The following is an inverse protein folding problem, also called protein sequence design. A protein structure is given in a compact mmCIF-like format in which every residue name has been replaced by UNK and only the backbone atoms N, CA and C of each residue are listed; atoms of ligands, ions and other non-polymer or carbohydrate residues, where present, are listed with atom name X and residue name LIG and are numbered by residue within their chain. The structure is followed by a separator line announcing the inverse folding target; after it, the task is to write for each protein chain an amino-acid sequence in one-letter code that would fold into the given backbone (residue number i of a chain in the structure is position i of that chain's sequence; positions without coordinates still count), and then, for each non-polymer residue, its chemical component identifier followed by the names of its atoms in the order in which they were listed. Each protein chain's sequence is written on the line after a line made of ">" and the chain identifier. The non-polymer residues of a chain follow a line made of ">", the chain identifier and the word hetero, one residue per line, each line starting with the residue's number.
data_IF_701878509371
#
_entry.id   IF_701878509371
#
_cell.length_a   1.000
_cell.length_b   1.000
_cell.length_c   1.000
_cell.angle_alpha   90.00
_cell.angle_beta   90.00
_cell.angle_gamma   90.00
#
_symmetry.space_group_name_H-M   'P 1'
#
loop_
_entity.id
_entity.type
_entity.pdbx_description
1 polymer ?
#
# COMPACT_ATOMS: atom_id res chain seq x y z
N UNK A 1 -3.98 15.01 -1.12
CA UNK A 1 -4.10 16.14 0.20
C UNK A 1 -3.04 15.47 1.19
N UNK A 2 -2.05 16.03 1.53
CA UNK A 2 -1.06 15.72 2.38
C UNK A 2 -1.06 16.26 3.87
N UNK A 3 -0.65 16.00 5.08
CA UNK A 3 -0.50 17.02 6.18
C UNK A 3 -0.18 18.42 6.06
N UNK A 4 0.76 18.60 5.45
CA UNK A 4 1.04 20.45 4.76
C UNK A 4 0.03 21.13 4.73
N UNK A 5 -1.06 20.74 3.58
CA UNK A 5 -2.18 21.31 2.76
C UNK A 5 -3.23 21.17 3.92
N UNK A 6 -3.43 20.48 4.53
CA UNK A 6 -4.17 20.56 5.82
C UNK A 6 -3.58 21.67 6.71
N UNK A 7 -2.59 21.77 7.28
CA UNK A 7 -1.97 22.64 8.08
C UNK A 7 -2.07 24.13 7.30
N UNK A 8 -1.69 24.34 5.98
CA UNK A 8 -2.00 25.53 5.19
C UNK A 8 -3.84 26.13 4.85
N UNK A 9 -4.64 25.20 4.83
CA UNK A 9 -5.72 25.26 5.43
C UNK A 9 -6.67 25.42 6.50
N UNK A 10 -5.53 25.67 7.40
CA UNK A 10 -5.69 26.13 9.07
C UNK A 10 -6.11 24.95 10.73
N UNK A 11 -5.61 24.05 9.56
CA UNK A 11 -5.59 22.80 10.79
C UNK A 11 -4.07 22.99 11.43
N UNK A 12 -4.35 21.92 12.49
CA UNK A 12 -3.53 21.93 13.72
C UNK A 12 -2.16 21.34 12.93
N UNK A 13 -1.02 21.75 13.64
CA UNK A 13 -0.13 21.24 13.10
C UNK A 13 0.27 20.33 14.19
N UNK A 14 0.99 19.08 13.25
CA UNK A 14 1.46 17.58 13.61
C UNK A 14 2.68 17.99 14.20
N UNK A 15 3.49 16.75 15.22
CA UNK A 15 4.77 17.02 15.53
C UNK A 15 5.42 15.85 14.35
N UNK A 16 6.65 15.78 13.62
CA UNK A 16 6.94 15.45 12.44
C UNK A 16 7.24 13.57 13.43
N UNK A 17 7.57 13.30 14.79
CA UNK A 17 8.10 12.17 14.94
C UNK A 17 6.48 11.18 14.98
N UNK A 18 5.12 11.69 14.94
CA UNK A 18 4.25 11.32 15.19
C UNK A 18 3.75 10.59 13.29
N UNK A 19 4.15 11.70 12.64
CA UNK A 19 3.95 11.32 11.12
C UNK A 19 4.12 10.49 10.87
N UNK A 20 6.28 10.34 10.96
CA UNK A 20 6.70 9.49 11.05
C UNK A 20 6.71 8.24 11.68
N UNK A 21 5.66 7.83 12.30
CA UNK A 21 5.34 6.92 13.56
C UNK A 21 4.26 6.35 12.90
N UNK A 22 3.64 6.98 12.18
CA UNK A 22 2.42 6.15 11.83
C UNK A 22 2.80 5.53 10.57
N UNK A 23 3.39 6.42 9.31
CA UNK A 23 4.00 5.74 8.14
C UNK A 23 4.38 4.60 8.71
N UNK A 24 5.48 4.22 9.62
CA UNK A 24 6.69 3.09 9.64
C UNK A 24 5.29 2.08 9.75
N UNK A 25 4.34 2.29 11.34
CA UNK A 25 3.59 1.49 11.76
C UNK A 25 2.89 1.03 10.70
N UNK A 26 1.98 2.06 9.98
CA UNK A 26 0.83 1.08 8.73
C UNK A 26 1.88 0.42 8.13
N UNK A 27 3.09 1.00 7.34
CA UNK A 27 3.70 -0.62 6.40
C UNK A 27 4.08 -1.52 7.15
N UNK A 28 4.42 -1.51 8.25
CA UNK A 28 4.31 -3.05 9.03
C UNK A 28 3.09 -3.90 9.10
N UNK A 29 2.37 -3.03 9.90
CA UNK A 29 0.64 -3.65 10.07
C UNK A 29 0.05 -3.99 8.68
N UNK A 30 0.69 -3.18 7.39
CA UNK A 30 -0.01 -3.53 5.99
C UNK A 30 -0.27 -5.07 5.41
N UNK A 31 1.06 -5.41 5.85
CA UNK A 31 1.66 -6.90 5.60
C UNK A 31 0.98 -7.90 6.80
N UNK A 32 0.71 -7.87 7.44
CA UNK A 32 -0.19 -8.92 8.26
C UNK A 32 -1.59 -8.69 8.61
N UNK A 33 -2.02 -6.97 8.09
CA UNK A 33 -2.87 -7.05 7.77
C UNK A 33 -3.81 -7.98 6.32
N UNK A 34 -3.27 -7.90 5.38
CA UNK A 34 -2.88 -8.86 4.32
C UNK A 34 -3.04 -10.09 4.21
N UNK A 35 -2.55 -10.68 5.49
CA UNK A 35 -2.56 -12.51 6.05
C UNK A 35 -3.87 -12.56 6.65
N UNK A 36 -4.52 -11.52 7.12
CA UNK A 36 -5.57 -11.84 7.59
C UNK A 36 -6.90 -11.32 7.03
N UNK A 37 -6.53 -10.73 5.92
CA UNK A 37 -8.37 -10.02 4.68
C UNK A 37 -8.46 -11.08 3.33
N UNK A 38 -9.26 -11.18 3.22
CA UNK A 38 -9.75 -12.38 2.45
C UNK A 38 -9.33 -11.20 0.87
N UNK A 39 -9.35 -9.99 1.01
CA UNK A 39 -9.25 -8.93 0.00
C UNK A 39 -7.90 -7.68 0.03
N UNK A 40 -7.07 -7.34 -0.03
CA UNK A 40 -5.99 -6.45 -0.40
C UNK A 40 -6.33 -5.84 -1.04
N UNK A 41 -6.20 -4.04 -1.27
CA UNK A 41 -5.89 -3.79 -2.37
C UNK A 41 -4.85 -2.32 -2.00
N UNK A 42 -3.68 -2.28 -2.94
CA UNK A 42 -2.38 -1.35 -2.44
C UNK A 42 -2.63 -0.16 -3.44
N UNK A 43 -2.81 0.70 -2.84
CA UNK A 43 -2.49 1.97 -3.82
C UNK A 43 -1.24 2.74 -3.65
N UNK A 44 -0.73 3.36 -4.79
CA UNK A 44 0.15 4.38 -4.45
C UNK A 44 -0.68 6.04 -5.07
N UNK A 45 -0.52 7.06 -3.99
CA UNK A 45 -0.79 7.97 -3.53
C UNK A 45 0.37 9.26 -3.85
N UNK A 46 1.36 8.54 -3.94
CA UNK A 46 2.66 9.85 -3.91
C UNK A 46 2.83 10.82 -4.41
N UNK A 47 1.82 10.89 -5.25
CA UNK A 47 2.07 11.98 -6.51
C UNK A 47 0.62 12.84 -5.97
N UNK A 48 1.40 13.96 -5.72
CA UNK A 48 0.26 15.08 -5.27
C UNK A 48 -0.62 15.63 -6.39
N UNK A 49 -2.14 15.94 -6.25
CA UNK A 49 -3.05 16.19 -7.12
C UNK A 49 -3.36 15.15 -8.39
N UNK A 50 -3.08 13.66 -8.26
CA UNK A 50 -3.06 12.43 -9.11
C UNK A 50 -3.83 11.91 -8.65
N UNK A 51 -4.76 10.96 -9.37
CA UNK A 51 -5.14 9.78 -9.23
C UNK A 51 -4.82 8.96 -8.54
N UNK A 52 -5.06 8.02 -7.07
CA UNK A 52 -4.37 7.08 -6.46
C UNK A 52 -4.42 5.60 -7.65
N UNK A 53 -2.82 4.99 -7.52
CA UNK A 53 -2.71 3.96 -8.65
C UNK A 53 -3.17 2.43 -8.53
N UNK A 54 -3.40 1.68 -8.59
CA UNK A 54 -3.57 0.48 -8.05
C UNK A 54 -2.14 -0.31 -8.00
N UNK A 55 -1.57 -0.48 -7.23
CA UNK A 55 -0.36 -1.41 -7.35
C UNK A 55 -0.35 -2.93 -7.17
N UNK A 56 -0.92 -3.08 -6.65
CA UNK A 56 -1.27 -4.84 -6.50
C UNK A 56 -2.29 -5.01 -5.65
N UNK A 57 -3.19 -6.24 -6.09
CA UNK A 57 -4.52 -7.20 -4.77
C UNK A 57 -3.02 -8.41 -4.42
N UNK A 58 -3.98 -8.27 -3.11
CA UNK A 58 -3.28 -10.08 -2.20
C UNK A 58 -4.56 -10.53 -1.62
N UNK A 59 -4.85 -11.60 -1.59
CA UNK A 59 -5.77 -12.60 -0.64
C UNK A 59 -5.51 -13.40 0.28
N UNK A 60 -5.65 -13.36 1.52
CA UNK A 60 -4.96 -14.37 2.45
C UNK A 60 -3.67 -14.61 2.04
N UNK A 61 -3.01 -13.37 2.41
CA UNK A 61 -1.00 -13.29 2.55
C UNK A 61 -0.63 -13.38 1.08
N UNK A 62 -1.69 -13.93 0.12
CA UNK A 62 -1.00 -13.97 -1.05
C UNK A 62 -0.80 -13.63 -2.74
N UNK A 63 -0.05 -12.91 -2.85
CA UNK A 63 -0.25 -11.56 -4.30
C UNK A 63 -1.31 -12.83 -4.76
N UNK A 64 -2.37 -11.74 -5.50
CA UNK A 64 -3.08 -12.27 -6.43
C UNK A 64 -2.85 -11.42 -8.18
N UNK A 65 -2.17 -10.54 -8.28
CA UNK A 65 -1.97 -9.52 -9.46
C UNK A 65 -1.27 -8.44 -9.00
N UNK A 66 -0.35 -7.95 -9.92
CA UNK A 66 0.23 -6.63 -9.88
C UNK A 66 -0.15 -6.23 -11.38
N UNK A 67 -0.46 -4.75 -11.13
CA UNK A 67 -0.73 -3.57 -12.21
C UNK A 67 0.00 -3.15 -12.31
N UNK A 68 1.21 -3.05 -12.12
CA UNK A 68 2.26 -1.92 -12.65
C UNK A 68 3.98 -2.24 -11.51
N UNK A 69 4.29 -0.99 -11.86
CA UNK A 69 5.93 -1.03 -11.27
C UNK A 69 5.58 -1.08 -9.60
N UNK A 70 6.25 -1.67 -8.93
CA UNK A 70 5.85 -1.43 -7.19
C UNK A 70 7.43 -0.92 -7.05
N UNK A 71 6.57 0.60 -5.97
CA UNK A 71 7.11 1.69 -5.49
C UNK A 71 8.12 0.83 -4.48
N UNK A 72 9.28 1.35 -4.38
CA UNK A 72 10.01 0.94 -2.99
C UNK A 72 9.74 0.21 -1.71
N UNK A 73 8.85 1.72 -1.59
CA UNK A 73 8.00 1.65 0.08
C UNK A 73 7.21 0.49 0.05
N UNK A 74 6.08 0.20 -1.28
CA UNK A 74 5.36 -1.35 -1.14
C UNK A 74 6.11 -2.54 -1.09
N UNK A 75 7.37 -2.35 -2.01
CA UNK A 75 8.23 -3.48 -1.80
C UNK A 75 8.32 -4.32 -0.52
N UNK A 76 7.78 -3.17 0.88
CA UNK A 76 8.74 -3.47 1.97
C UNK A 76 7.05 -4.77 2.39
N UNK A 77 5.95 -4.33 1.97
CA UNK A 77 5.05 -5.47 1.81
C UNK A 77 4.78 -6.45 0.97
N UNK A 78 4.91 -6.43 0.20
CA UNK A 78 5.25 -7.43 -1.24
C UNK A 78 6.54 -8.79 -0.60
N UNK A 79 6.91 -8.35 -0.08
CA UNK A 79 8.54 -9.27 0.59
C UNK A 79 7.97 -10.53 1.34
N UNK A 80 7.01 -10.07 2.00
CA UNK A 80 6.60 -10.28 3.13
C UNK A 80 5.26 -11.14 2.91
N UNK A 81 4.51 -11.09 1.86
CA UNK A 81 3.82 -11.99 1.14
C UNK A 81 4.19 -12.76 0.08
N UNK A 82 3.51 -14.15 -0.30
CA UNK A 82 3.45 -15.12 -1.32
C UNK A 82 3.65 -14.52 -2.46
N UNK A 83 4.38 -14.89 -3.09
CA UNK A 83 4.03 -14.37 -4.66
C UNK A 83 3.21 -15.29 -5.20
N UNK A 84 2.80 -14.75 -6.46
CA UNK A 84 1.42 -14.94 -7.36
C UNK A 84 1.28 -16.80 -8.01
N UNK A 85 0.63 -17.55 -7.60
CA UNK A 85 0.67 -18.75 -7.58
C UNK A 85 0.68 -18.69 -9.24
N UNK A 86 1.53 -19.79 -9.78
CA UNK A 86 1.90 -20.52 -11.36
C UNK A 86 0.50 -20.63 -11.87
N UNK A 87 -0.39 -21.39 -10.91
CA UNK A 87 -1.95 -22.01 -11.34
C UNK A 87 -2.37 -20.74 -12.07
N UNK A 88 -2.48 -19.72 -11.42
CA UNK A 88 -3.51 -18.35 -11.82
C UNK A 88 -3.25 -17.87 -13.21
N UNK A 89 -1.67 -18.15 -14.03
CA UNK A 89 -1.43 -17.47 -14.67
C UNK A 89 -2.13 -18.71 -16.31
N UNK A 90 -2.68 -19.47 -16.07
CA UNK A 90 -3.57 -20.23 -16.88
C UNK A 90 -5.35 -20.40 -17.18
N UNK A 91 -5.61 -19.15 -16.79
CA UNK A 91 -7.06 -18.59 -16.74
C UNK A 91 -7.37 -17.45 -17.40
N UNK A 92 -5.92 -16.74 -18.08
CA UNK A 92 -6.36 -15.75 -18.80
C UNK A 92 -5.61 -15.84 -20.24
N UNK A 93 -5.93 -17.05 -20.96
CA UNK A 93 -5.78 -16.81 -22.39
C UNK A 93 -7.48 -16.63 -22.96
#
# INVERSE_FOLDING_TARGET
>A
MCIRDRVMEGGHDVPIPKIIGRYTKSLAYCSVVAWLADRTYVYDNSIDNARAKLLFRASKGRLVKVYGQINPWAQEITNRLLPVSSDDTALQL
#
